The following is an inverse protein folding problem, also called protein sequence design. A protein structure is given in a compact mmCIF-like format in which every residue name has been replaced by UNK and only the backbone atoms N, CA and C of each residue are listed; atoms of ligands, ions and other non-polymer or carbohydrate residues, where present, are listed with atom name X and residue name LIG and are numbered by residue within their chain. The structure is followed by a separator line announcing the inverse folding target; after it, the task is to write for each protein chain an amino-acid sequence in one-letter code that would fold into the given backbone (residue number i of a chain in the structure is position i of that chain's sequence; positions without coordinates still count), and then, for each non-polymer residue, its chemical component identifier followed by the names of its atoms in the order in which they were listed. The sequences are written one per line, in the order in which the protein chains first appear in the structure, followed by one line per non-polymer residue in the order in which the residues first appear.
data_IF_841673357786
#
_entry.id   IF_841673357786
#
_cell.length_a   1.000
_cell.length_b   1.000
_cell.length_c   1.000
_cell.angle_alpha   90.00
_cell.angle_beta   90.00
_cell.angle_gamma   90.00
#
_symmetry.space_group_name_H-M   'P 1'
#
loop_
_entity.id
_entity.type
_entity.pdbx_description
1 polymer ?
#
# COMPACT_ATOMS: atom_id res chain seq x y z
N UNK A 1 -38.78 -8.68 -0.96
CA UNK A 1 -38.67 -10.12 -1.35
C UNK A 1 -38.17 -10.58 0.19
N UNK A 2 -39.28 -11.39 0.77
CA UNK A 2 -39.15 -12.14 2.12
C UNK A 2 -38.32 -13.13 1.68
N UNK A 3 -38.03 -14.14 2.61
CA UNK A 3 -36.88 -15.00 2.30
C UNK A 3 -37.84 -16.58 2.08
N UNK A 4 -37.57 -17.38 1.09
CA UNK A 4 -37.81 -18.56 0.92
C UNK A 4 -38.11 -19.42 2.12
N UNK A 5 -39.17 -20.38 2.68
CA UNK A 5 -39.44 -21.08 3.41
C UNK A 5 -38.33 -21.93 3.84
N UNK A 6 -37.58 -22.65 2.96
CA UNK A 6 -36.89 -22.94 3.35
C UNK A 6 -35.61 -22.76 4.11
N UNK A 7 -35.14 -21.49 3.73
CA UNK A 7 -33.98 -20.78 4.85
C UNK A 7 -34.82 -20.05 5.78
N UNK A 8 -36.06 -20.12 5.83
CA UNK A 8 -36.78 -19.52 7.38
C UNK A 8 -36.89 -20.72 8.44
N UNK A 9 -36.75 -22.33 8.01
CA UNK A 9 -37.48 -23.14 8.80
C UNK A 9 -35.97 -23.90 9.11
N UNK A 10 -34.69 -23.61 8.02
CA UNK A 10 -33.50 -24.53 8.38
C UNK A 10 -32.24 -23.23 9.13
N UNK A 11 -32.93 -22.08 9.67
CA UNK A 11 -32.69 -21.04 10.14
C UNK A 11 -31.10 -20.78 9.84
N UNK A 12 -30.55 -21.12 8.49
CA UNK A 12 -29.11 -21.04 7.80
C UNK A 12 -29.34 -19.24 7.24
N UNK A 13 -28.21 -18.84 7.96
CA UNK A 13 -27.22 -17.53 7.50
C UNK A 13 -27.48 -17.57 5.98
N UNK A 14 -27.56 -16.04 6.13
CA UNK A 14 -27.25 -15.70 4.52
C UNK A 14 -26.03 -14.77 4.47
N UNK A 15 -25.64 -14.34 3.49
CA UNK A 15 -24.56 -13.30 3.31
C UNK A 15 -24.56 -12.15 4.34
N UNK A 16 -25.62 -11.56 3.52
CA UNK A 16 -26.41 -10.37 4.22
C UNK A 16 -27.40 -10.47 5.77
N UNK A 17 -27.14 -11.49 6.35
CA UNK A 17 -28.11 -11.86 7.30
C UNK A 17 -29.64 -11.49 7.10
N UNK A 18 -30.12 -11.92 7.98
CA UNK A 18 -31.67 -11.96 7.82
C UNK A 18 -32.56 -11.69 9.47
N UNK A 19 -33.56 -10.94 9.15
CA UNK A 19 -34.49 -11.13 10.50
C UNK A 19 -35.48 -12.28 10.58
N UNK A 20 -35.15 -12.90 11.75
CA UNK A 20 -36.55 -13.60 11.98
C UNK A 20 -37.13 -13.01 12.74
N UNK A 21 -38.54 -13.06 12.60
CA UNK A 21 -39.60 -12.87 13.70
C UNK A 21 -40.94 -13.86 14.01
N UNK A 22 -40.86 -14.17 15.39
CA UNK A 22 -41.25 -15.42 15.28
C UNK A 22 -42.26 -15.15 16.75
N UNK A 23 -43.79 -15.11 15.83
CA UNK A 23 -45.62 -14.44 16.39
C UNK A 23 -45.92 -15.53 17.74
N UNK A 24 -46.49 -14.92 18.93
CA UNK A 24 -46.78 -15.66 19.67
C UNK A 24 -48.49 -17.18 19.18
N UNK A 25 -48.64 -16.33 18.30
CA UNK A 25 -49.65 -17.65 17.65
C UNK A 25 -48.56 -18.95 16.77
N UNK A 26 -47.32 -18.33 16.66
CA UNK A 26 -46.39 -20.10 16.30
C UNK A 26 -46.04 -19.50 14.70
N UNK A 27 -46.41 -18.36 14.24
CA UNK A 27 -46.07 -17.82 12.61
C UNK A 27 -44.53 -17.65 12.95
N UNK A 28 -43.67 -18.07 11.87
CA UNK A 28 -42.29 -17.40 11.42
C UNK A 28 -42.43 -16.68 10.19
N UNK A 29 -41.61 -15.67 9.81
CA UNK A 29 -41.44 -14.51 9.40
C UNK A 29 -39.73 -14.80 9.33
N UNK A 30 -39.45 -14.65 7.69
CA UNK A 30 -37.54 -14.25 7.41
C UNK A 30 -37.64 -12.76 6.32
N UNK A 31 -37.22 -12.07 7.02
CA UNK A 31 -37.27 -10.85 6.57
C UNK A 31 -35.41 -10.27 5.85
N UNK A 32 -35.29 -9.88 4.24
CA UNK A 32 -34.08 -9.75 4.22
C UNK A 32 -33.58 -8.56 4.32
N UNK A 33 -32.53 -7.65 4.46
CA UNK A 33 -31.93 -6.35 4.50
C UNK A 33 -32.33 -5.79 3.78
N UNK A 34 -32.95 -6.06 2.33
CA UNK A 34 -33.37 -5.62 1.32
C UNK A 34 -35.11 -5.64 1.46
N UNK A 35 -35.37 -6.28 1.74
CA UNK A 35 -37.48 -6.26 2.06
C UNK A 35 -37.31 -4.98 2.68
N UNK A 36 -36.70 -4.95 4.49
CA UNK A 36 -36.18 -3.80 5.34
C UNK A 36 -36.09 -2.56 4.45
N UNK A 37 -34.86 -2.10 3.57
CA UNK A 37 -34.81 -1.06 3.41
C UNK A 37 -35.71 -0.30 1.99
N UNK A 38 -36.62 -1.55 1.23
CA UNK A 38 -37.83 -0.98 0.06
C UNK A 38 -38.93 -0.76 0.42
N UNK A 39 -39.42 -0.31 1.67
CA UNK A 39 -40.72 -0.02 2.01
C UNK A 39 -40.99 1.52 2.32
N UNK A 40 -41.83 2.24 1.56
CA UNK A 40 -42.43 3.13 1.75
C UNK A 40 -43.13 3.62 3.01
N UNK A 41 -43.40 2.77 3.69
CA UNK A 41 -43.88 3.06 4.98
C UNK A 41 -42.88 1.30 6.04
N UNK A 42 -42.84 2.14 7.29
CA UNK A 42 -41.54 1.32 8.49
C UNK A 42 -42.46 0.01 7.98
N UNK A 43 -41.78 -1.48 7.74
CA UNK A 43 -42.30 -2.61 8.73
C UNK A 43 -42.85 -2.94 10.19
N UNK A 44 -41.92 -2.49 10.93
CA UNK A 44 -42.13 -2.58 12.48
C UNK A 44 -43.52 -1.74 12.48
N UNK A 45 -43.86 -0.75 11.91
CA UNK A 45 -44.89 0.31 12.18
C UNK A 45 -46.51 -0.49 11.19
N UNK A 46 -45.80 -0.82 10.37
CA UNK A 46 -47.25 -1.68 9.24
C UNK A 46 -47.18 -2.91 10.31
N UNK A 47 -46.49 -3.65 11.01
CA UNK A 47 -46.58 -4.47 11.76
C UNK A 47 -47.72 -4.19 12.76
N UNK A 48 -47.72 -3.09 13.45
CA UNK A 48 -48.32 -2.79 14.86
C UNK A 48 -49.77 -1.91 14.27
N UNK A 49 -49.86 -1.62 13.44
CA UNK A 49 -51.02 -0.62 13.06
C UNK A 49 -52.12 -0.92 13.99
N UNK A 50 -52.24 -2.14 14.07
CA UNK A 50 -53.52 -2.14 15.03
C UNK A 50 -53.74 -2.45 16.37
N UNK A 51 -52.31 -1.82 16.65
CA UNK A 51 -51.82 -2.64 18.31
C UNK A 51 -51.70 -1.09 18.89
N UNK A 52 -52.42 -1.36 19.85
CA UNK A 52 -52.28 -0.06 21.27
C UNK A 52 -51.59 -0.70 22.37
N UNK A 53 -50.72 0.07 23.14
CA UNK A 53 -49.78 0.95 21.94
C UNK A 53 -49.24 0.27 20.71
N UNK A 54 -49.02 0.97 19.78
CA UNK A 54 -48.00 0.37 19.01
C UNK A 54 -46.56 -0.04 18.99
N UNK A 55 -45.73 0.37 19.64
CA UNK A 55 -44.50 0.05 20.44
C UNK A 55 -44.33 -0.71 20.86
N UNK A 56 -45.28 -1.84 21.52
CA UNK A 56 -45.38 -3.17 22.11
C UNK A 56 -45.45 -4.49 21.19
N UNK A 57 -45.17 -4.11 19.54
CA UNK A 57 -44.73 -5.16 18.94
C UNK A 57 -43.86 -6.03 19.79
N UNK A 58 -42.82 -6.13 20.61
CA UNK A 58 -41.97 -7.07 21.23
C UNK A 58 -42.93 -7.79 22.04
N UNK A 59 -43.84 -7.40 22.69
CA UNK A 59 -44.64 -8.41 23.83
C UNK A 59 -45.77 -9.11 22.54
N UNK A 60 -45.42 -9.34 21.54
CA UNK A 60 -46.47 -10.52 20.60
C UNK A 60 -45.44 -11.03 19.55
N UNK A 61 -44.58 -10.78 19.52
CA UNK A 61 -43.41 -10.96 18.61
C UNK A 61 -42.11 -11.05 19.06
N UNK A 62 -41.15 -11.93 18.63
CA UNK A 62 -39.76 -12.56 19.41
C UNK A 62 -38.66 -12.47 17.94
N UNK A 63 -37.68 -11.36 17.92
CA UNK A 63 -37.30 -10.80 17.29
C UNK A 63 -35.61 -11.57 17.51
N UNK A 64 -34.94 -12.39 16.38
CA UNK A 64 -33.82 -12.29 16.27
C UNK A 64 -33.16 -12.39 15.16
N UNK A 65 -31.66 -11.91 15.09
CA UNK A 65 -30.84 -11.51 14.21
C UNK A 65 -30.11 -13.18 13.52
N UNK A 66 -30.10 -13.22 12.27
CA UNK A 66 -29.23 -14.51 11.90
C UNK A 66 -28.40 -14.30 10.88
N UNK A 67 -27.38 -14.21 11.51
CA UNK A 67 -26.63 -14.08 10.85
C UNK A 67 -24.65 -14.30 11.31
N UNK A 68 -23.80 -14.84 10.55
CA UNK A 68 -22.60 -14.49 10.91
C UNK A 68 -21.27 -14.15 9.64
N UNK A 69 -20.40 -13.82 10.41
CA UNK A 69 -19.27 -13.52 9.21
C UNK A 69 -18.67 -14.31 8.30
N UNK A 70 -18.21 -13.63 7.19
CA UNK A 70 -17.94 -15.41 6.39
C UNK A 70 -16.01 -15.40 6.94
N UNK A 71 -15.77 -16.41 6.86
CA UNK A 71 -14.85 -17.46 7.29
C UNK A 71 -15.04 -17.67 8.79
N UNK A 72 -16.47 -17.65 9.52
CA UNK A 72 -16.53 -17.27 10.49
C UNK A 72 -16.67 -19.11 11.10
N UNK A 73 -16.41 -19.82 11.76
CA UNK A 73 -16.80 -21.55 11.76
C UNK A 73 -17.71 -21.70 12.35
N UNK A 74 -18.08 -22.83 11.57
CA UNK A 74 -19.82 -23.15 12.05
C UNK A 74 -19.99 -23.55 13.41
N UNK A 75 -18.81 -24.35 14.12
CA UNK A 75 -18.47 -25.45 15.61
C UNK A 75 -18.42 -24.12 16.62
N UNK A 76 -18.09 -22.81 16.19
CA UNK A 76 -17.55 -21.93 17.22
C UNK A 76 -18.88 -20.60 17.02
N UNK A 77 -19.58 -20.64 18.64
CA UNK A 77 -20.06 -19.89 18.98
C UNK A 77 -19.97 -18.13 18.58
N UNK A 78 -20.75 -17.45 18.42
CA UNK A 78 -20.88 -16.28 18.09
C UNK A 78 -20.38 -15.18 19.80
N UNK A 79 -19.48 -14.27 20.22
CA UNK A 79 -19.55 -13.79 21.07
C UNK A 79 -20.56 -13.26 21.92
N UNK A 80 -20.96 -13.81 22.80
CA UNK A 80 -21.98 -13.43 23.91
C UNK A 80 -22.30 -11.95 24.00
N UNK A 81 -21.50 -11.10 24.62
CA UNK A 81 -21.47 -9.47 24.06
C UNK A 81 -22.01 -8.89 22.92
N UNK A 82 -21.77 -9.47 22.02
CA UNK A 82 -22.25 -9.27 20.30
C UNK A 82 -23.47 -9.83 20.01
N UNK A 83 -24.26 -10.76 20.79
CA UNK A 83 -25.75 -11.47 20.73
C UNK A 83 -26.45 -10.64 21.68
N UNK A 84 -25.97 -10.34 23.27
CA UNK A 84 -26.42 -9.06 23.96
C UNK A 84 -26.72 -7.71 23.20
N UNK A 85 -25.92 -7.35 22.29
CA UNK A 85 -26.03 -5.76 21.71
C UNK A 85 -26.99 -5.90 20.89
N UNK A 86 -27.04 -7.39 20.00
CA UNK A 86 -27.96 -7.71 19.00
C UNK A 86 -29.20 -7.31 19.65
N UNK A 87 -29.59 -8.40 20.58
CA UNK A 87 -30.66 -7.80 21.12
C UNK A 87 -31.47 -6.73 21.51
N UNK A 88 -30.42 -6.02 22.11
CA UNK A 88 -30.83 -4.48 22.59
C UNK A 88 -31.08 -3.44 20.83
N UNK A 89 -30.49 -4.01 20.14
CA UNK A 89 -30.80 -3.52 18.77
C UNK A 89 -32.11 -3.60 18.42
N UNK A 90 -32.51 -5.06 18.35
CA UNK A 90 -33.79 -5.41 18.07
C UNK A 90 -34.94 -5.31 18.73
N UNK A 91 -34.65 -4.83 20.06
CA UNK A 91 -35.53 -4.08 21.41
C UNK A 91 -35.98 -2.88 20.51
N UNK A 92 -34.79 -2.08 20.53
CA UNK A 92 -34.90 -0.62 19.94
C UNK A 92 -35.81 -0.61 18.75
N UNK A 93 -35.48 -1.52 17.64
CA UNK A 93 -36.27 -1.64 16.52
C UNK A 93 -37.98 -1.92 16.71
N UNK A 94 -37.86 -3.23 18.01
CA UNK A 94 -39.42 -3.16 17.31
C UNK A 94 -40.36 -1.98 18.83
N UNK A 95 -39.40 -1.65 19.66
CA UNK A 95 -40.14 0.04 19.94
C UNK A 95 -40.23 1.16 19.14
N UNK A 96 -39.98 0.44 17.44
CA UNK A 96 -40.21 1.56 16.85
C UNK A 96 -38.87 2.92 16.62
N UNK A 97 -37.54 2.94 17.41
CA UNK A 97 -36.59 3.55 17.67
C UNK A 97 -35.27 3.57 16.73
N UNK A 98 -35.56 2.78 16.02
CA UNK A 98 -34.69 2.11 15.01
C UNK A 98 -35.32 2.40 13.53
N UNK A 99 -34.66 3.03 12.41
CA UNK A 99 -35.33 2.58 11.23
C UNK A 99 -34.48 1.22 10.53
N UNK A 100 -35.87 1.00 9.30
CA UNK A 100 -35.48 -0.38 9.42
C UNK A 100 -34.40 -0.77 8.55
N UNK A 101 -33.72 0.08 7.68
CA UNK A 101 -32.95 0.51 7.00
C UNK A 101 -31.30 0.40 7.56
N UNK A 102 -31.43 1.13 9.05
CA UNK A 102 -30.26 0.80 9.62
C UNK A 102 -30.07 -0.57 10.82
N UNK A 103 -31.20 -1.42 10.77
CA UNK A 103 -31.09 -2.57 11.57
C UNK A 103 -30.40 -3.48 11.34
N UNK A 104 -29.90 -3.99 9.94
CA UNK A 104 -29.16 -5.11 9.47
C UNK A 104 -27.63 -4.86 10.08
N UNK A 105 -27.46 -3.28 9.62
CA UNK A 105 -26.30 -2.33 9.60
C UNK A 105 -25.88 -2.67 11.06
N UNK A 106 -26.70 -2.67 11.91
CA UNK A 106 -26.18 -2.00 13.99
C UNK A 106 -26.25 -3.63 14.36
N UNK A 107 -26.65 -4.87 13.37
CA UNK A 107 -26.52 -5.81 14.00
C UNK A 107 -25.99 -6.55 13.82
N UNK A 108 -24.91 -6.48 12.49
CA UNK A 108 -24.12 -6.62 12.02
C UNK A 108 -22.75 -6.12 12.98
N UNK A 109 -22.32 -4.95 13.10
CA UNK A 109 -21.46 -3.84 13.65
C UNK A 109 -21.64 -4.53 15.41
N UNK A 110 -22.65 -4.69 16.13
CA UNK A 110 -22.87 -5.50 17.27
C UNK A 110 -21.94 -6.86 17.28
N UNK A 111 -21.91 -7.60 16.28
CA UNK A 111 -20.91 -8.57 16.36
C UNK A 111 -19.71 -8.82 15.89
N UNK A 112 -19.94 -7.95 14.80
CA UNK A 112 -18.26 -7.94 14.69
C UNK A 112 -17.21 -6.74 15.28
N UNK A 113 -18.04 -6.35 16.26
CA UNK A 113 -17.03 -4.88 17.54
C UNK A 113 -17.15 -6.21 18.46
N UNK A 114 -17.19 -7.35 18.74
CA UNK A 114 -17.68 -7.57 19.72
C UNK A 114 -16.44 -9.35 19.45
N UNK A 115 -16.01 -9.55 18.49
CA UNK A 115 -14.68 -10.29 18.06
C UNK A 115 -13.63 -9.87 18.84
N UNK A 116 -12.67 -10.84 19.34
CA UNK A 116 -11.64 -10.35 20.25
C UNK A 116 -10.51 -11.40 20.00
N UNK A 117 -10.35 -11.70 18.59
CA UNK A 117 -9.63 -12.70 17.79
C UNK A 117 -9.64 -12.46 16.03
N UNK A 118 -8.34 -12.66 15.53
CA UNK A 118 -8.21 -13.06 14.11
C UNK A 118 -8.09 -11.69 13.86
N UNK A 119 -8.52 -11.72 12.00
CA UNK A 119 -8.65 -10.14 11.52
C UNK A 119 -9.92 -10.25 11.06
N UNK A 120 -10.49 -9.09 11.41
CA UNK A 120 -12.30 -8.72 10.41
C UNK A 120 -12.23 -7.56 9.80
N UNK A 121 -12.66 -7.71 8.18
CA UNK A 121 -12.54 -6.69 7.21
C UNK A 121 -14.26 -6.91 6.75
N UNK A 122 -14.55 -6.06 6.85
CA UNK A 122 -16.22 -5.88 6.47
C UNK A 122 -16.89 -6.67 7.35
N UNK A 123 -17.26 -7.36 6.47
CA UNK A 123 -18.31 -8.90 6.89
C UNK A 123 -17.74 -9.73 6.93
N UNK A 124 -15.98 -10.12 6.90
CA UNK A 124 -15.72 -11.03 6.71
C UNK A 124 -14.80 -11.45 7.96
N UNK A 125 -14.36 -12.76 8.22
CA UNK A 125 -13.01 -12.90 9.56
C UNK A 125 -12.32 -13.95 8.95
N UNK A 126 -11.07 -13.60 9.27
CA UNK A 126 -10.29 -14.81 9.04
C UNK A 126 -9.36 -15.03 10.56
N UNK A 127 -8.83 -16.38 10.58
CA UNK A 127 -7.86 -16.65 11.84
C UNK A 127 -6.92 -16.25 11.60
N UNK A 128 -5.88 -16.44 13.03
CA UNK A 128 -4.87 -16.09 13.36
C UNK A 128 -3.76 -16.45 12.53
N UNK A 129 -4.01 -17.66 11.88
CA UNK A 129 -3.13 -18.69 11.21
C UNK A 129 -3.42 -18.19 9.63
N UNK A 130 -4.44 -17.80 9.09
CA UNK A 130 -4.87 -17.24 7.81
C UNK A 130 -4.91 -15.72 7.68
N UNK A 131 -3.77 -15.38 8.08
CA UNK A 131 -2.91 -13.82 7.77
C UNK A 131 -2.95 -14.11 6.25
N UNK A 132 -2.09 -15.03 5.66
CA UNK A 132 -2.44 -14.86 3.91
C UNK A 132 -3.53 -14.72 3.61
N UNK A 133 -4.62 -15.30 4.09
CA UNK A 133 -5.93 -15.33 2.71
C UNK A 133 -6.66 -13.55 3.07
N UNK A 134 -5.99 -13.16 4.80
CA UNK A 134 -6.33 -12.10 4.99
C UNK A 134 -6.18 -10.82 3.92
N UNK A 135 -4.37 -10.81 3.98
CA UNK A 135 -4.16 -9.86 2.75
C UNK A 135 -4.35 -9.87 1.36
N UNK A 136 -4.44 -11.48 0.79
CA UNK A 136 -5.30 -11.85 -0.18
C UNK A 136 -6.56 -10.72 -0.60
N UNK A 137 -7.40 -11.14 0.81
CA UNK A 137 -8.60 -10.35 0.63
C UNK A 137 -8.42 -8.91 0.55
N UNK A 138 -7.49 -8.62 0.84
CA UNK A 138 -7.29 -6.62 0.81
C UNK A 138 -7.12 -6.49 -0.63
N UNK A 139 -7.57 -5.50 -1.09
CA UNK A 139 -7.88 -4.80 -2.42
C UNK A 139 -6.51 -3.81 -2.55
N UNK A 140 -5.45 -3.88 -3.68
CA UNK A 140 -4.69 -3.01 -3.84
C UNK A 140 -3.39 -3.48 -4.61
N UNK A 141 -2.22 -2.69 -4.38
CA UNK A 141 -0.95 -3.67 -4.76
C UNK A 141 -0.30 -4.49 -3.89
N UNK A 142 0.39 -5.09 -4.75
CA UNK A 142 1.73 -6.16 -3.85
C UNK A 142 2.40 -5.50 -2.83
N UNK A 143 2.92 -3.91 -3.07
CA UNK A 143 3.50 -3.25 -2.27
C UNK A 143 2.58 -2.53 -0.98
N UNK A 144 1.44 -2.74 -1.43
CA UNK A 144 0.42 -2.17 -0.61
C UNK A 144 0.61 -3.24 0.33
N UNK A 145 0.11 -4.44 0.29
CA UNK A 145 -0.03 -5.89 0.56
C UNK A 145 1.10 -6.09 1.53
N UNK A 146 2.02 -5.78 1.40
CA UNK A 146 3.49 -5.79 2.15
C UNK A 146 3.48 -4.94 3.03
N UNK A 147 3.23 -3.93 2.79
CA UNK A 147 3.27 -2.10 3.99
C UNK A 147 2.11 -2.84 4.85
N UNK A 148 1.09 -3.25 4.75
CA UNK A 148 0.10 -3.62 5.35
C UNK A 148 0.85 -4.86 6.65
N UNK A 149 1.24 -5.74 5.80
CA UNK A 149 1.70 -6.57 6.32
C UNK A 149 2.86 -6.58 7.27
N UNK A 150 4.17 -5.28 6.92
CA UNK A 150 4.65 -5.04 8.30
C UNK A 150 4.37 -3.78 8.88
N UNK A 151 3.27 -3.75 9.20
CA UNK A 151 2.71 -2.41 9.67
C UNK A 151 2.01 -3.75 11.05
N UNK A 152 1.40 -5.00 10.51
CA UNK A 152 0.79 -5.89 11.76
C UNK A 152 1.62 -6.28 12.46
N UNK A 153 2.89 -6.67 11.68
CA UNK A 153 4.08 -7.61 12.04
C UNK A 153 4.72 -6.51 13.60
N UNK A 154 4.10 -4.86 13.57
CA UNK A 154 5.19 -4.20 14.29
C UNK A 154 3.92 -4.12 15.52
N UNK A 155 2.69 -4.24 15.25
CA UNK A 155 1.84 -4.05 16.64
C UNK A 155 1.43 -5.28 17.46
N UNK A 156 1.67 -5.25 18.33
CA UNK A 156 1.49 -6.40 19.96
C UNK A 156 -0.11 -6.50 20.04
N UNK A 157 -0.69 -5.40 20.34
CA UNK A 157 -2.06 -5.60 20.84
C UNK A 157 -3.15 -5.27 19.73
N UNK A 158 -4.14 -5.26 19.95
CA UNK A 158 -5.28 -5.24 19.06
C UNK A 158 -5.37 -3.61 18.16
N UNK A 159 -6.11 -3.58 16.83
CA UNK A 159 -6.18 -2.24 16.07
C UNK A 159 -7.60 -2.20 15.58
N UNK A 160 -8.78 -0.69 15.94
CA UNK A 160 -9.19 -0.95 14.80
C UNK A 160 -9.33 0.34 13.92
N UNK A 161 -8.79 0.38 12.44
CA UNK A 161 -9.14 1.22 11.71
C UNK A 161 -10.51 1.05 10.84
N UNK A 162 -10.66 2.30 11.13
CA UNK A 162 -11.86 3.00 10.84
C UNK A 162 -12.38 3.51 10.00
N UNK A 163 -13.47 3.65 8.95
CA UNK A 163 -13.97 4.21 7.60
C UNK A 163 -13.91 5.86 7.56
N UNK A 164 -14.12 6.42 8.68
CA UNK A 164 -13.52 8.04 8.88
C UNK A 164 -11.88 7.89 9.07
N UNK A 165 -10.78 7.68 9.05
CA UNK A 165 -9.48 7.29 8.69
C UNK A 165 -9.22 7.08 10.83
N UNK A 166 -10.45 6.80 11.42
CA UNK A 166 -9.74 6.90 12.98
C UNK A 166 -9.43 5.94 13.06
N UNK A 167 -7.76 5.34 14.12
CA UNK A 167 -7.23 4.39 14.32
C UNK A 167 -7.65 4.50 15.86
N UNK A 168 -7.69 3.25 16.45
CA UNK A 168 -7.76 2.68 17.82
C UNK A 168 -7.46 1.54 18.16
N UNK A 169 -6.53 1.86 19.25
CA UNK A 169 -5.80 0.63 19.81
C UNK A 169 -6.73 -0.33 20.66
N UNK A 170 -6.61 -1.72 20.65
CA UNK A 170 -7.78 -2.29 21.42
C UNK A 170 -6.68 -3.02 22.35
N UNK A 171 -7.52 -3.41 23.70
CA UNK A 171 -6.71 -4.28 24.45
C UNK A 171 -6.59 -6.07 23.98
N UNK A 172 -7.81 -6.33 23.41
CA UNK A 172 -7.69 -7.63 22.60
C UNK A 172 -7.04 -8.08 21.30
N UNK A 173 -6.45 -9.31 21.01
CA UNK A 173 -5.73 -9.14 20.10
C UNK A 173 -6.55 -9.94 18.81
N UNK A 174 -7.27 -8.35 18.45
CA UNK A 174 -7.83 -8.11 16.69
C UNK A 174 -7.51 -7.22 16.18
N UNK A 175 -7.36 -7.83 14.81
CA UNK A 175 -7.10 -6.51 13.71
C UNK A 175 -8.68 -6.39 12.88
N UNK A 176 -8.93 -5.54 13.05
CA UNK A 176 -10.32 -4.77 12.58
C UNK A 176 -10.36 -3.50 11.58
N UNK A 177 -10.60 -3.44 10.42
CA UNK A 177 -10.38 -2.89 9.27
C UNK A 177 -11.85 -2.52 8.52
N UNK A 178 -12.70 -1.46 8.59
CA UNK A 178 -13.68 -1.27 7.50
C UNK A 178 -13.86 -1.41 6.64
N UNK A 179 -12.95 -1.10 6.26
CA UNK A 179 -12.20 -1.01 4.57
C UNK A 179 -11.58 -1.67 4.16
N UNK A 180 -11.80 -2.88 2.96
CA UNK A 180 -11.39 -3.72 2.54
C UNK A 180 -9.82 -3.43 1.28
N UNK A 181 -9.79 -2.31 1.47
CA UNK A 181 -8.62 -1.40 0.84
C UNK A 181 -7.25 -1.03 1.29
N UNK A 182 -6.28 -1.68 0.99
CA UNK A 182 -5.50 -1.24 1.86
C UNK A 182 -4.81 -0.04 1.56
N UNK A 183 -4.99 1.09 0.23
CA UNK A 183 -4.99 2.07 0.39
C UNK A 183 -5.30 3.08 1.61
N UNK A 184 -6.51 3.51 1.92
CA UNK A 184 -7.12 3.82 2.94
C UNK A 184 -6.50 3.18 4.14
N UNK A 185 -6.59 2.34 4.11
CA UNK A 185 -6.13 1.72 5.88
C UNK A 185 -4.52 2.13 6.19
N UNK A 186 -3.67 2.40 4.95
CA UNK A 186 -2.51 2.80 5.05
C UNK A 186 -2.18 4.17 5.30
N UNK A 187 -3.75 4.66 4.95
CA UNK A 187 -3.40 6.36 4.76
C UNK A 187 -3.64 6.84 6.52
N UNK A 188 -4.21 5.89 6.64
CA UNK A 188 -4.24 6.09 8.33
C UNK A 188 -3.84 5.76 9.65
N UNK A 189 -2.74 4.83 9.08
CA UNK A 189 -1.49 4.16 9.82
C UNK A 189 -0.59 4.75 9.38
N UNK A 190 -0.23 5.70 8.65
CA UNK A 190 0.73 6.12 8.39
C UNK A 190 1.38 6.95 9.05
N UNK A 191 0.81 7.52 10.22
CA UNK A 191 0.97 8.93 11.02
C UNK A 191 1.92 8.00 11.63
N UNK A 192 1.61 6.92 12.59
CA UNK A 192 2.10 6.36 13.45
C UNK A 192 3.14 5.01 12.73
N UNK A 193 2.64 4.36 12.15
CA UNK A 193 3.36 3.27 11.23
C UNK A 193 4.21 3.77 10.06
N UNK A 194 4.33 4.65 9.66
CA UNK A 194 4.70 5.09 8.43
C UNK A 194 6.70 4.89 8.60
N UNK A 195 7.07 5.11 10.21
CA UNK A 195 8.33 5.17 10.10
C UNK A 195 8.67 3.53 10.30
N UNK A 196 8.26 2.55 10.68
CA UNK A 196 8.62 1.52 10.67
C UNK A 196 7.89 0.63 9.03
N UNK A 197 7.42 1.23 8.30
CA UNK A 197 6.83 0.37 7.02
C UNK A 197 8.48 1.19 6.56
N UNK A 198 9.16 2.49 6.51
CA UNK A 198 10.15 3.24 6.40
C UNK A 198 11.92 2.35 6.12
N UNK A 199 12.03 1.87 7.71
CA UNK A 199 12.85 1.17 8.37
C UNK A 199 12.69 -0.16 7.84
N UNK A 200 11.87 -1.23 7.98
CA UNK A 200 11.56 -2.45 7.60
C UNK A 200 11.96 -2.84 6.15
N UNK A 201 10.72 -1.79 5.11
CA UNK A 201 10.81 -2.81 4.00
C UNK A 201 11.61 -1.31 3.27
N UNK A 202 12.28 -0.81 3.63
CA UNK A 202 13.33 0.15 2.94
C UNK A 202 14.72 0.60 3.47
N UNK A 203 14.77 -0.23 4.74
CA UNK A 203 16.11 0.10 5.19
C UNK A 203 16.30 1.78 5.61
N UNK A 204 15.23 3.18 5.48
CA UNK A 204 15.65 4.39 5.54
C UNK A 204 15.27 4.50 7.33
N UNK A 205 16.48 5.01 7.84
CA UNK A 205 16.22 5.48 9.30
C UNK A 205 16.75 6.99 9.66
N UNK A 206 16.15 7.65 11.04
CA UNK A 206 16.55 9.01 10.73
C UNK A 206 15.85 9.87 9.84
N UNK A 207 17.15 10.88 9.79
CA UNK A 207 16.46 12.01 9.47
C UNK A 207 15.51 12.14 8.19
N UNK A 208 16.47 10.51 7.02
CA UNK A 208 15.96 10.42 5.69
C UNK A 208 14.47 9.72 5.94
N UNK A 209 14.00 9.20 6.68
CA UNK A 209 12.70 8.26 7.06
C UNK A 209 12.05 9.49 7.36
N UNK A 210 12.47 10.51 8.31
CA UNK A 210 11.59 11.57 8.37
C UNK A 210 11.02 12.51 7.28
N UNK A 211 11.89 12.75 6.49
CA UNK A 211 11.59 13.74 5.14
C UNK A 211 10.57 12.82 4.14
N UNK A 212 10.86 11.63 4.21
CA UNK A 212 10.09 10.43 3.38
C UNK A 212 8.67 10.48 3.95
N UNK A 213 8.18 10.41 5.22
CA UNK A 213 7.23 10.51 6.16
C UNK A 213 6.75 11.43 5.81
N UNK A 214 6.99 13.06 6.15
CA UNK A 214 6.64 14.15 5.75
C UNK A 214 6.04 14.57 4.76
N UNK A 215 7.11 14.37 3.89
CA UNK A 215 6.48 14.55 2.35
C UNK A 215 5.27 13.30 1.58
N UNK A 216 5.28 12.12 1.80
CA UNK A 216 3.89 11.58 1.82
C UNK A 216 2.64 12.13 2.76
N UNK A 217 3.28 12.35 3.96
CA UNK A 217 1.71 13.12 4.80
C UNK A 217 1.31 14.77 3.84
N UNK A 218 1.95 15.11 2.95
CA UNK A 218 2.30 16.70 2.46
C UNK A 218 1.42 16.36 1.16
N UNK A 219 1.77 15.40 0.05
CA UNK A 219 1.36 15.38 -0.79
C UNK A 219 0.01 14.62 -1.15
N UNK A 220 0.15 13.58 -0.26
CA UNK A 220 -1.38 12.62 -0.13
C UNK A 220 -1.40 11.80 -1.66
N UNK A 221 -0.19 11.36 -2.05
CA UNK A 221 0.39 10.82 -3.36
C UNK A 221 -0.46 9.12 -2.74
N UNK A 222 -1.52 8.37 -3.83
CA UNK A 222 -1.49 7.13 -4.17
C UNK A 222 -0.35 6.12 -3.28
N UNK A 223 -1.19 5.25 -2.38
CA UNK A 223 0.56 4.49 -1.60
C UNK A 223 0.87 3.85 -2.24
N UNK A 224 0.24 2.71 -3.36
CA UNK A 224 1.24 1.95 -4.40
C UNK A 224 2.02 2.35 -5.59
N UNK A 225 1.90 4.07 -5.23
CA UNK A 225 2.64 4.78 -6.21
C UNK A 225 3.99 5.24 -5.88
N UNK A 226 3.32 5.25 -4.73
CA UNK A 226 4.59 5.94 -3.46
C UNK A 226 5.76 4.88 -3.29
N UNK A 227 5.05 3.38 -2.47
CA UNK A 227 6.12 2.66 -2.36
C UNK A 227 6.78 2.11 -3.59
N UNK A 228 6.05 2.13 -4.72
CA UNK A 228 6.68 1.83 -6.24
C UNK A 228 8.21 2.78 -5.94
N UNK A 229 8.08 3.96 -6.44
CA UNK A 229 8.67 5.08 -6.49
C UNK A 229 9.38 4.90 -5.65
N UNK A 230 9.74 4.92 -4.26
CA UNK A 230 10.12 4.99 -3.30
C UNK A 230 11.10 3.66 -3.54
N UNK A 231 10.88 2.30 -4.21
CA UNK A 231 11.52 1.21 -3.83
C UNK A 231 12.72 1.55 -5.59
N UNK A 232 11.72 2.40 -6.52
CA UNK A 232 12.86 2.49 -7.79
C UNK A 232 13.92 3.65 -6.92
N UNK A 233 13.32 3.96 -6.55
CA UNK A 233 14.34 5.69 -6.12
C UNK A 233 15.55 4.62 -5.16
N UNK A 234 15.37 3.61 -4.52
CA UNK A 234 16.09 3.36 -3.42
C UNK A 234 17.02 1.93 -4.34
N UNK A 235 16.62 1.59 -5.21
CA UNK A 235 17.10 0.97 -6.07
C UNK A 235 18.28 1.57 -6.50
N UNK A 236 17.87 2.18 -7.76
CA UNK A 236 19.08 3.58 -7.95
C UNK A 236 20.01 3.51 -6.89
N UNK A 237 19.27 4.12 -5.74
CA UNK A 237 20.63 4.81 -5.07
C UNK A 237 21.48 3.41 -4.31
N UNK A 238 21.13 2.19 -4.27
CA UNK A 238 21.95 1.50 -3.83
C UNK A 238 23.01 1.07 -4.65
N UNK A 239 22.46 0.74 -5.80
CA UNK A 239 23.70 0.44 -7.49
C UNK A 239 24.65 1.88 -7.46
N UNK A 240 24.22 2.98 -7.56
CA UNK A 240 24.85 3.95 -7.15
C UNK A 240 26.34 4.24 -6.28
N UNK A 241 25.78 3.20 -4.85
CA UNK A 241 26.50 3.35 -3.61
C UNK A 241 27.66 1.90 -3.92
N UNK A 242 28.01 1.39 -5.16
CA UNK A 242 28.51 0.56 -5.59
C UNK A 242 29.71 0.84 -6.54
N UNK A 243 29.54 2.27 -6.84
CA UNK A 243 30.98 3.44 -7.03
C UNK A 243 31.55 3.62 -6.56
N UNK A 244 32.81 3.26 -7.04
CA UNK A 244 34.43 3.80 -6.17
C UNK A 244 34.54 4.65 -5.68
N UNK A 245 34.20 5.09 -5.60
CA UNK A 245 34.66 7.09 -5.78
C UNK A 245 33.12 7.38 -5.47
N UNK A 246 33.46 8.56 -4.02
CA UNK A 246 32.04 9.40 -3.47
C UNK A 246 31.67 10.62 -4.97
N UNK A 247 30.64 11.20 -5.19
CA UNK A 247 30.50 12.22 -5.73
C UNK A 247 31.34 13.39 -5.73
N UNK A 248 32.20 13.85 -6.90
CA UNK A 248 32.68 14.68 -6.84
C UNK A 248 34.34 14.75 -6.03
N UNK A 249 34.78 13.66 -5.83
CA UNK A 249 35.76 13.19 -5.24
C UNK A 249 37.26 13.39 -6.43
N UNK A 250 36.87 12.83 -7.74
CA UNK A 250 37.78 12.77 -8.56
C UNK A 250 37.72 14.26 -8.89
N UNK A 251 39.08 14.46 -9.61
CA UNK A 251 39.36 15.77 -10.52
C UNK A 251 38.33 15.81 -11.74
N UNK A 252 38.20 16.93 -12.24
CA UNK A 252 38.14 17.14 -13.76
C UNK A 252 38.88 17.31 -14.44
N UNK A 253 38.64 16.36 -15.91
CA UNK A 253 37.18 15.86 -16.39
C UNK A 253 37.28 14.80 -16.09
N UNK A 254 37.35 14.02 -14.89
CA UNK A 254 37.20 12.45 -14.48
C UNK A 254 35.83 12.40 -13.70
N UNK A 255 35.47 13.46 -13.02
CA UNK A 255 34.32 14.06 -12.25
C UNK A 255 33.10 14.02 -13.05
N UNK A 256 33.03 14.70 -14.02
CA UNK A 256 32.32 14.99 -15.14
C UNK A 256 31.61 13.38 -15.54
N UNK A 257 32.50 12.78 -15.82
CA UNK A 257 32.95 11.25 -16.60
C UNK A 257 32.48 11.02 -15.50
N UNK A 258 32.24 10.61 -14.44
CA UNK A 258 31.48 10.24 -13.21
C UNK A 258 30.40 10.47 -13.11
N UNK A 259 29.97 11.64 -13.11
CA UNK A 259 28.57 12.17 -13.05
C UNK A 259 27.59 11.98 -14.24
N UNK A 260 28.46 11.79 -15.22
CA UNK A 260 27.41 11.61 -16.70
C UNK A 260 27.58 10.16 -16.16
N UNK A 261 27.74 9.04 -15.96
CA UNK A 261 27.90 7.41 -15.40
C UNK A 261 26.37 7.75 -14.41
N UNK A 262 26.68 8.19 -13.50
CA UNK A 262 25.57 8.09 -12.35
C UNK A 262 24.09 8.96 -12.90
N UNK A 263 24.34 9.86 -13.56
CA UNK A 263 22.91 10.42 -13.79
C UNK A 263 22.40 9.31 -15.52
N UNK A 264 23.13 8.50 -16.29
CA UNK A 264 22.71 7.84 -17.40
C UNK A 264 22.52 6.42 -16.76
N UNK A 265 23.30 6.39 -15.69
CA UNK A 265 22.56 5.09 -14.67
C UNK A 265 20.54 5.46 -14.38
N UNK A 266 20.51 6.63 -13.32
CA UNK A 266 19.67 6.85 -13.08
C UNK A 266 18.40 7.35 -13.88
N UNK A 267 18.53 8.32 -14.73
CA UNK A 267 17.39 9.11 -16.02
C UNK A 267 18.17 8.50 -17.01
N UNK A 268 18.78 7.20 -17.37
CA UNK A 268 18.84 6.79 -18.76
C UNK A 268 19.77 7.90 -19.87
N UNK A 269 20.52 7.48 -20.57
CA UNK A 269 21.25 7.54 -21.17
C UNK A 269 21.19 8.98 -22.15
N UNK A 270 19.75 9.07 -22.39
CA UNK A 270 19.32 10.32 -23.36
C UNK A 270 19.03 11.32 -22.42
N UNK A 271 19.29 11.31 -21.08
CA UNK A 271 18.89 12.55 -20.38
C UNK A 271 20.34 13.31 -20.11
N UNK A 272 21.38 13.08 -20.48
CA UNK A 272 22.72 13.16 -19.95
C UNK A 272 23.06 13.86 -21.29
N UNK A 273 22.90 13.74 -22.47
CA UNK A 273 22.91 14.78 -23.58
C UNK A 273 23.25 16.21 -23.15
N UNK A 274 21.81 16.53 -22.68
CA UNK A 274 22.07 18.09 -22.45
C UNK A 274 23.21 18.62 -21.24
N UNK A 275 23.85 17.20 -20.49
CA UNK A 275 24.63 17.78 -19.38
C UNK A 275 25.92 17.91 -20.68
N UNK A 276 26.57 16.61 -21.28
CA UNK A 276 27.41 16.66 -22.38
C UNK A 276 27.74 17.65 -23.03
N UNK A 277 26.69 18.49 -23.35
CA UNK A 277 26.43 19.31 -24.23
C UNK A 277 27.07 21.37 -23.61
N UNK A 278 27.17 20.96 -22.26
CA UNK A 278 27.23 22.18 -21.02
C UNK A 278 28.78 22.31 -20.80
N UNK A 279 29.54 21.22 -20.98
CA UNK A 279 30.88 21.06 -20.11
C UNK A 279 31.80 22.07 -21.12
N UNK A 280 33.17 22.69 -19.98
CA UNK A 280 33.86 23.43 -20.82
C UNK A 280 35.26 23.15 -20.33
N UNK A 281 36.30 23.41 -21.73
CA UNK A 281 37.20 23.64 -21.60
C UNK A 281 37.91 21.81 -21.67
N UNK A 282 38.03 21.07 -20.91
CA UNK A 282 38.22 19.08 -20.52
C UNK A 282 36.82 18.83 -20.75
N UNK A 283 36.30 19.24 -19.71
CA UNK A 283 34.37 19.03 -19.71
C UNK A 283 33.64 18.81 -21.17
N UNK A 284 34.45 19.64 -22.12
CA UNK A 284 33.66 20.03 -23.06
C UNK A 284 34.33 18.65 -24.09
N UNK A 285 35.58 18.27 -24.05
CA UNK A 285 36.28 17.17 -24.56
C UNK A 285 36.03 15.44 -24.14
N UNK A 286 35.59 15.89 -23.18
CA UNK A 286 34.74 14.61 -22.18
C UNK A 286 33.42 14.70 -22.62
N UNK A 287 32.60 15.24 -22.46
CA UNK A 287 30.98 15.44 -23.16
C UNK A 287 30.95 15.26 -24.27
N UNK A 288 31.96 15.17 -25.71
CA UNK A 288 32.40 15.02 -26.70
C UNK A 288 32.65 13.81 -26.55
N UNK A 289 33.39 12.97 -26.18
CA UNK A 289 33.78 11.37 -25.81
C UNK A 289 32.61 10.93 -25.55
N UNK A 290 31.82 11.27 -24.50
CA UNK A 290 30.35 10.82 -24.33
C UNK A 290 29.26 10.32 -25.35
N UNK A 291 29.19 11.36 -25.99
CA UNK A 291 28.45 11.50 -27.22
C UNK A 291 28.57 10.61 -28.44
N UNK A 292 30.26 10.67 -28.37
CA UNK A 292 30.46 9.46 -29.33
C UNK A 292 30.13 7.57 -29.10
N UNK A 293 30.64 8.03 -27.63
CA UNK A 293 30.25 6.40 -27.10
C UNK A 293 29.07 5.56 -27.39
N UNK A 294 27.86 6.45 -27.50
CA UNK A 294 26.73 6.44 -27.52
C UNK A 294 26.16 6.95 -28.50
N UNK A 295 26.96 7.10 -29.57
CA UNK A 295 26.29 7.48 -31.16
C UNK A 295 25.13 8.80 -31.36
N UNK A 296 25.54 9.66 -30.09
CA UNK A 296 24.85 10.39 -30.39
C UNK A 296 25.23 11.75 -31.00
N UNK A 297 25.89 11.78 -31.65
CA UNK A 297 26.64 13.11 -32.38
C UNK A 297 26.11 13.89 -33.87
N UNK A 298 25.22 13.08 -34.30
CA UNK A 298 24.72 13.51 -35.58
C UNK A 298 24.10 15.24 -35.30
N UNK A 299 23.45 15.55 -34.57
CA UNK A 299 22.68 16.92 -34.42
C UNK A 299 23.97 17.57 -33.41
N UNK A 300 24.99 17.28 -32.78
CA UNK A 300 25.81 17.91 -32.16
C UNK A 300 27.11 18.40 -31.98
N UNK A 301 27.32 17.96 -33.25
CA UNK A 301 29.16 17.81 -33.94
C UNK A 301 29.84 19.46 -34.00
N UNK A 302 29.24 20.36 -34.11
CA UNK A 302 29.03 21.59 -34.36
C UNK A 302 29.09 22.44 -33.42
N UNK A 303 28.47 21.88 -31.90
CA UNK A 303 28.90 22.69 -30.68
C UNK A 303 30.14 22.48 -29.94
N UNK A 304 31.16 21.56 -30.88
CA UNK A 304 32.11 21.24 -29.93
C UNK A 304 33.44 22.00 -31.16
N UNK A 305 34.23 22.79 -30.27
CA UNK A 305 35.62 23.22 -31.23
C UNK A 305 36.50 22.15 -31.35
N UNK A 306 37.18 21.98 -32.51
CA UNK A 306 38.29 20.86 -33.07
C UNK A 306 39.32 20.64 -32.03
N UNK A 307 39.43 21.25 -31.14
CA UNK A 307 40.53 20.57 -30.40
C UNK A 307 40.12 19.81 -29.17
N UNK A 308 38.40 20.20 -28.82
CA UNK A 308 37.55 19.37 -27.86
C UNK A 308 37.27 18.01 -28.35
N UNK A 309 36.89 18.11 -30.01
CA UNK A 309 36.56 16.97 -30.70
C UNK A 309 37.57 15.69 -30.52
N UNK A 310 39.04 16.48 -31.02
CA UNK A 310 40.21 15.48 -31.23
C UNK A 310 40.73 15.02 -29.67
N UNK A 311 40.35 15.53 -28.71
CA UNK A 311 40.93 15.15 -27.20
C UNK A 311 39.91 14.16 -26.73
N UNK A 312 38.48 14.32 -27.22
CA UNK A 312 37.58 13.67 -26.87
C UNK A 312 37.44 12.47 -27.62
N UNK A 313 37.96 12.46 -28.68
CA UNK A 313 38.04 11.66 -29.82
C UNK A 313 39.07 10.02 -28.87
N UNK A 314 39.96 10.92 -28.68
CA UNK A 314 41.28 9.89 -27.53
C UNK A 314 40.88 9.29 -26.50
N UNK A 315 39.69 9.49 -25.93
CA UNK A 315 39.40 9.21 -24.92
C UNK A 315 38.25 8.22 -24.88
N UNK A 316 37.39 8.72 -25.93
CA UNK A 316 36.27 6.86 -26.26
C UNK A 316 36.60 5.57 -25.97
N UNK A 317 38.26 5.53 -26.11
CA UNK A 317 37.92 3.89 -25.59
C UNK A 317 37.97 3.65 -24.47
N UNK A 318 38.53 4.48 -23.76
CA UNK A 318 38.91 4.27 -22.42
C UNK A 318 37.00 4.57 -21.39
N UNK A 319 36.39 6.20 -22.14
CA UNK A 319 35.19 6.53 -21.58
C UNK A 319 34.23 5.24 -21.83
N UNK A 320 34.17 4.01 -23.28
CA UNK A 320 33.49 3.37 -23.46
C UNK A 320 33.59 2.07 -22.59
N UNK A 321 34.96 1.87 -22.16
CA UNK A 321 35.43 0.63 -21.02
C UNK A 321 34.93 0.43 -19.46
N UNK A 322 34.77 2.47 -19.52
CA UNK A 322 34.62 2.64 -18.20
C UNK A 322 32.97 2.81 -17.78
N UNK A 323 32.46 3.05 -18.89
CA UNK A 323 30.60 2.84 -19.03
C UNK A 323 29.72 1.43 -19.29
N UNK A 324 30.66 0.26 -20.37
CA UNK A 324 30.71 -0.69 -20.53
C UNK A 324 30.79 -1.51 -18.60
N UNK A 325 31.96 -1.23 -18.08
CA UNK A 325 31.81 -1.65 -16.47
C UNK A 325 30.84 -1.07 -15.76
N UNK A 326 30.67 0.01 -15.56
CA UNK A 326 29.77 1.02 -14.93
C UNK A 326 27.97 0.22 -15.30
N UNK A 327 27.89 -0.14 -16.82
CA UNK A 327 26.42 -1.11 -17.07
C UNK A 327 26.38 -2.29 -16.68
N UNK A 328 27.27 -2.59 -16.53
CA UNK A 328 27.71 -4.68 -16.12
C UNK A 328 27.52 -4.37 -14.27
N UNK A 329 28.15 -3.06 -13.85
CA UNK A 329 27.88 -2.88 -12.33
C UNK A 329 26.48 -2.52 -11.75
N UNK A 330 26.25 -1.15 -12.14
CA UNK A 330 24.85 -0.59 -11.99
C UNK A 330 23.62 -1.46 -12.31
N UNK A 331 23.37 -1.79 -13.70
CA UNK A 331 22.65 -2.45 -14.30
C UNK A 331 22.34 -3.88 -14.71
N UNK A 332 23.47 -4.47 -14.60
CA UNK A 332 23.43 -5.89 -14.89
C UNK A 332 23.97 -6.87 -13.12
N UNK A 333 23.80 -6.20 -12.26
CA UNK A 333 24.66 -6.72 -10.89
C UNK A 333 25.61 -7.53 -10.78
N UNK A 334 26.48 -7.03 -11.64
CA UNK A 334 27.62 -8.02 -11.88
C UNK A 334 28.43 -7.04 -10.87
N UNK A 335 28.71 -7.75 -9.36
CA UNK A 335 29.65 -6.73 -8.79
C UNK A 335 30.89 -6.95 -8.92
N UNK A 336 31.52 -7.87 -9.81
CA UNK A 336 33.29 -8.48 -10.26
C UNK A 336 33.79 -7.32 -10.89
N UNK A 337 32.29 -5.94 -11.80
CA UNK A 337 32.93 -5.25 -12.89
C UNK A 337 33.42 -4.01 -11.97
N UNK A 338 33.41 -4.13 -10.29
CA UNK A 338 33.97 -2.77 -9.60
C UNK A 338 35.54 -3.19 -10.07
N UNK A 339 36.28 -3.92 -10.28
CA UNK A 339 37.34 -3.66 -10.58
C UNK A 339 37.55 -3.58 -12.04
N UNK A 340 36.66 -3.94 -12.92
CA UNK A 340 36.86 -3.26 -13.77
C UNK A 340 36.26 -1.72 -14.25
N UNK A 341 35.43 -1.21 -13.93
CA UNK A 341 35.17 0.25 -13.49
C UNK A 341 36.37 0.75 -12.71
N UNK A 342 37.21 0.41 -11.69
CA UNK A 342 38.53 1.11 -11.18
C UNK A 342 39.13 0.91 -12.27
N UNK A 343 39.76 0.29 -12.72
CA UNK A 343 40.68 -0.29 -13.96
C UNK A 343 40.61 1.00 -15.39
N UNK A 344 39.14 1.03 -15.52
CA UNK A 344 38.72 1.46 -17.28
C UNK A 344 38.89 3.28 -16.30
N UNK A 345 38.28 3.48 -14.96
CA UNK A 345 38.36 5.02 -14.81
C UNK A 345 39.94 5.60 -14.62
N UNK A 346 40.81 4.34 -14.22
CA UNK A 346 42.56 5.05 -14.14
C UNK A 346 43.35 5.00 -15.67
N UNK A 347 42.95 4.34 -16.43
CA UNK A 347 43.21 4.19 -17.82
C UNK A 347 42.45 5.50 -18.67
N UNK A 348 41.17 5.98 -18.55
CA UNK A 348 40.76 7.03 -18.53
C UNK A 348 41.31 8.52 -17.95
N UNK A 349 41.87 8.41 -16.88
CA UNK A 349 43.12 9.12 -15.90
C UNK A 349 43.95 9.37 -16.79
N UNK A 350 44.80 8.76 -16.85
CA UNK A 350 46.09 8.51 -18.06
C UNK A 350 45.55 9.22 -19.30
N UNK A 351 45.09 8.91 -20.25
CA UNK A 351 44.65 9.16 -21.36
C UNK A 351 44.27 10.66 -21.44
N UNK A 352 43.57 11.10 -20.26
CA UNK A 352 43.18 12.36 -19.99
C UNK A 352 44.61 13.42 -19.28
N UNK A 353 45.10 12.80 -18.80
CA UNK A 353 46.37 13.46 -18.36
C UNK A 353 46.11 13.75 -16.99
N UNK A 354 44.82 13.36 -16.07
CA UNK A 354 44.36 13.74 -15.03
C UNK A 354 45.29 13.68 -13.96
N UNK A 355 45.74 12.68 -13.72
CA UNK A 355 47.04 12.41 -12.94
C UNK A 355 46.06 10.87 -11.83
N UNK A 356 46.66 10.67 -10.69
CA UNK A 356 46.87 9.43 -10.04
C UNK A 356 45.58 9.81 -9.25
N UNK A 357 44.71 9.03 -8.84
CA UNK A 357 43.10 8.60 -8.48
C UNK A 357 43.65 8.65 -6.76
N UNK A 358 41.93 9.37 -6.06
CA UNK A 358 42.73 9.45 -4.72
C UNK A 358 41.98 8.18 -4.05
#
# INVERSE_FOLDING_TARGET
MGLDEETVVSELGTADGWLKLEFSDGTRVGLSPAALAKTEEPVARSMAVSMMPPNKLGEVCEAAWIWRPEGWPEDRALPEEGLERVDEVLNTWLKMSLEDNALARACRYSILNSITDGFVVGSNWFSDDDRGEFLDHMSGTEDERRALACVLDSIDDGIHVRSDGVVVSLDEKVVRLEDSSCHPVLVSLWEEHGGTILEDLFGLVGEDAERVHSRQSKRKQGFGAFLRELSESLSTAMKLDRLPWERGTLPGPLSFADDLVRKAADDGVASTVSMARKGRGLESSMGWAWLVVHEKTESDAWRFDEESRDKGGDWVPALRALWDAAQALLLEDDLEAESDYRSAMEWLAEVSGSGSLP
#
